data_IF_070146738403
#
_entry.id   IF_070146738403
#
_cell.length_a   1.000
_cell.length_b   1.000
_cell.length_c   1.000
_cell.angle_alpha   90.00
_cell.angle_beta   90.00
_cell.angle_gamma   90.00
#
_symmetry.space_group_name_H-M   'P 1'
#
loop_
_entity.id
_entity.type
_entity.pdbx_description
1 polymer ?
#
# COMPACT_ATOMS: atom_id res chain seq x y z
N UNK A 1 -0.69 -16.33 10.66
CA UNK A 1 -1.21 -15.20 9.73
C UNK A 1 -0.27 -14.04 10.66
N UNK A 2 0.69 -12.96 9.89
CA UNK A 2 1.25 -11.87 10.57
C UNK A 2 0.46 -10.28 9.78
N UNK A 3 0.46 -9.42 10.39
CA UNK A 3 -0.39 -8.07 9.63
C UNK A 3 0.89 -7.17 10.18
N UNK A 4 1.26 -5.88 9.44
CA UNK A 4 2.08 -4.79 9.89
C UNK A 4 1.06 -3.77 9.06
N UNK A 5 1.78 -2.47 9.39
CA UNK A 5 2.02 -1.46 8.64
C UNK A 5 3.56 -1.12 7.97
N UNK A 6 3.49 -0.87 6.77
CA UNK A 6 5.12 -0.12 6.34
C UNK A 6 4.88 0.56 5.79
N UNK A 7 3.91 1.46 5.21
CA UNK A 7 4.15 2.77 4.92
C UNK A 7 2.99 3.93 5.84
N UNK A 8 3.34 4.98 5.88
CA UNK A 8 2.01 6.01 6.26
C UNK A 8 2.33 6.84 4.80
N UNK A 9 1.46 7.80 4.45
CA UNK A 9 1.26 8.88 3.18
C UNK A 9 0.39 9.60 3.34
N UNK A 10 0.52 10.54 1.99
CA UNK A 10 -0.03 11.46 2.25
C UNK A 10 0.00 11.69 0.57
N UNK A 11 -1.11 12.36 0.21
CA UNK A 11 -1.91 12.56 -1.31
C UNK A 11 -2.43 13.61 -1.33
N UNK A 12 -2.01 14.57 -2.09
CA UNK A 12 -2.41 15.55 -2.49
C UNK A 12 -4.04 15.45 -3.35
N UNK A 13 -5.20 15.91 -3.80
CA UNK A 13 -6.19 15.81 -4.78
C UNK A 13 -5.45 15.51 -6.13
N UNK A 14 -6.27 14.26 -6.43
CA UNK A 14 -5.98 13.78 -7.93
C UNK A 14 -4.33 12.79 -7.63
N UNK A 15 -3.96 13.19 -6.94
CA UNK A 15 -2.12 12.93 -6.97
C UNK A 15 -2.21 10.96 -6.89
N UNK A 16 -1.01 10.83 -7.68
CA UNK A 16 -0.48 9.25 -7.72
C UNK A 16 0.49 9.17 -7.38
N UNK A 17 0.98 8.40 -6.48
CA UNK A 17 2.47 8.47 -6.14
C UNK A 17 2.72 6.85 -5.71
N UNK A 18 4.18 6.57 -5.74
CA UNK A 18 4.69 5.06 -5.35
C UNK A 18 5.69 4.55 -4.27
N UNK A 19 5.24 4.15 -3.40
CA UNK A 19 6.21 3.77 -2.25
C UNK A 19 6.79 2.15 -2.42
N UNK A 20 8.19 2.11 -2.25
CA UNK A 20 8.16 0.88 -2.59
C UNK A 20 9.08 0.20 -1.24
N UNK A 21 9.06 -1.39 -0.88
CA UNK A 21 10.09 -1.89 0.24
C UNK A 21 11.09 -2.92 -0.30
N UNK A 22 11.89 -3.58 0.04
CA UNK A 22 12.87 -4.79 -0.88
C UNK A 22 13.04 -5.77 0.05
N UNK A 23 13.47 -6.32 0.06
CA UNK A 23 13.83 -8.23 0.74
C UNK A 23 13.12 -8.79 1.46
N UNK A 24 11.67 -9.12 1.14
CA UNK A 24 11.00 -9.46 1.80
C UNK A 24 11.07 -11.48 0.81
N UNK A 25 10.84 -12.14 2.07
CA UNK A 25 10.94 -13.76 2.09
C UNK A 25 10.21 -13.65 0.45
N UNK A 26 10.59 -14.04 -0.75
CA UNK A 26 9.50 -14.73 -1.92
C UNK A 26 9.22 -15.57 -1.18
N UNK A 27 9.09 -16.88 -0.30
CA UNK A 27 8.11 -17.92 0.10
C UNK A 27 7.05 -17.41 0.67
N UNK A 28 7.17 -16.04 1.16
CA UNK A 28 5.54 -15.73 1.86
C UNK A 28 4.55 -15.27 0.56
N UNK A 29 2.85 -15.68 1.30
CA UNK A 29 2.33 -14.90 0.44
C UNK A 29 1.31 -13.94 1.01
N UNK A 30 1.82 -12.53 0.68
CA UNK A 30 1.45 -11.44 0.95
C UNK A 30 0.41 -10.74 0.12
N UNK A 31 -0.56 -9.70 1.39
CA UNK A 31 -1.27 -9.15 0.44
C UNK A 31 -1.25 -7.99 1.17
N UNK A 32 -1.63 -6.69 0.29
CA UNK A 32 -1.31 -5.61 0.26
C UNK A 32 -3.10 -4.91 0.66
N UNK A 33 -2.76 -3.80 1.77
CA UNK A 33 -4.17 -3.13 1.44
C UNK A 33 -3.93 -1.60 1.77
N UNK A 34 -4.75 -0.64 1.22
CA UNK A 34 -4.35 0.66 1.63
C UNK A 34 -5.56 1.02 2.19
N UNK A 35 -5.42 1.91 3.36
CA UNK A 35 -6.44 2.58 3.97
C UNK A 35 -6.65 4.00 4.08
N UNK A 36 -7.53 4.97 4.22
CA UNK A 36 -7.24 6.08 4.52
C UNK A 36 -7.41 6.26 5.85
N UNK A 37 -7.10 7.60 6.40
CA UNK A 37 -6.95 7.79 8.13
C UNK A 37 -7.87 8.88 7.99
N UNK A 38 -6.96 9.89 7.24
CA UNK A 38 -8.04 11.40 7.26
C UNK A 38 -8.07 11.84 5.63
N UNK A 39 -9.24 12.56 5.52
CA UNK A 39 -9.92 13.28 6.58
C UNK A 39 -10.92 11.66 6.74
N UNK A 40 -11.54 11.89 7.56
CA UNK A 40 -13.10 11.23 8.00
C UNK A 40 -13.89 11.44 6.95
N UNK A 41 -14.91 10.65 6.24
CA UNK A 41 -15.88 10.94 5.46
C UNK A 41 -16.61 9.95 5.19
N UNK A 42 -18.26 10.36 5.37
CA UNK A 42 -19.48 9.36 5.09
C UNK A 42 -19.73 9.91 3.35
N UNK A 43 -18.97 8.68 2.48
CA UNK A 43 -19.18 9.34 1.15
C UNK A 43 -18.36 7.93 0.33
N UNK A 44 -17.95 8.63 -0.92
CA UNK A 44 -17.38 7.40 -2.24
C UNK A 44 -16.01 7.37 -2.06
N UNK A 45 -15.29 6.24 -2.70
CA UNK A 45 -13.79 5.90 -2.16
C UNK A 45 -13.03 6.87 -2.01
N UNK A 46 -11.74 7.15 -1.59
CA UNK A 46 -11.23 8.17 -1.50
C UNK A 46 -9.84 7.90 -1.84
N UNK A 47 -9.26 6.87 -2.16
CA UNK A 47 -7.77 6.34 -2.67
C UNK A 47 -8.08 4.99 -3.38
N UNK A 48 -7.76 4.89 -4.51
CA UNK A 48 -7.58 3.49 -5.26
C UNK A 48 -5.94 3.18 -5.23
N UNK A 49 -5.51 2.02 -5.44
CA UNK A 49 -4.39 1.40 -5.22
C UNK A 49 -3.77 0.57 -5.93
N UNK A 50 -2.60 -0.10 -6.65
CA UNK A 50 -2.43 -0.95 -7.14
C UNK A 50 -0.81 -1.42 -6.65
N UNK A 51 -0.87 -2.84 -6.50
CA UNK A 51 0.52 -3.72 -6.35
C UNK A 51 1.03 -4.16 -7.46
N UNK A 52 2.12 -3.87 -7.37
CA UNK A 52 3.55 -4.76 -8.06
C UNK A 52 4.74 -5.03 -7.24
N UNK A 53 5.36 -5.99 -7.75
CA UNK A 53 5.99 -6.73 -7.49
C UNK A 53 7.49 -6.99 -8.23
N UNK A 54 8.76 -6.88 -8.26
CA UNK A 54 10.00 -7.78 -8.53
C UNK A 54 10.66 -8.09 -8.33
N UNK A 55 10.72 -9.71 -8.74
CA UNK A 55 11.95 -10.60 -8.05
C UNK A 55 12.99 -9.74 -8.06
N UNK A 56 13.89 -9.49 -6.59
CA UNK A 56 14.83 -8.74 -6.39
C UNK A 56 16.01 -9.71 -6.50
N UNK A 57 15.58 -10.78 -6.12
CA UNK A 57 16.99 -11.89 -5.66
C UNK A 57 16.15 -13.68 -5.85
N UNK A 58 17.19 -14.51 -5.99
CA UNK A 58 17.41 -15.83 -4.85
C UNK A 58 16.26 -15.37 -3.93
N UNK A 59 14.93 -16.03 -3.63
CA UNK A 59 14.79 -15.44 -2.27
C UNK A 59 13.91 -14.34 -1.72
N UNK A 60 14.22 -13.00 -2.62
CA UNK A 60 13.54 -11.90 -1.83
C UNK A 60 12.96 -11.29 -2.95
N UNK A 61 11.84 -10.66 -2.66
CA UNK A 61 11.10 -9.73 -3.36
C UNK A 61 10.94 -8.29 -3.26
N UNK A 62 11.06 -7.28 -4.43
CA UNK A 62 10.62 -5.89 -3.72
C UNK A 62 8.88 -5.61 -4.60
N UNK A 63 8.36 -5.06 -3.11
CA UNK A 63 7.22 -4.30 -3.39
C UNK A 63 7.02 -2.94 -3.86
N UNK A 64 6.09 -2.98 -4.35
CA UNK A 64 5.97 -1.33 -5.11
C UNK A 64 4.17 -0.88 -5.08
N UNK A 65 3.61 -0.05 -3.91
CA UNK A 65 2.55 0.03 -3.37
C UNK A 65 2.31 1.67 -4.41
N UNK A 66 1.83 1.66 -5.35
CA UNK A 66 0.78 3.29 -5.87
C UNK A 66 -0.47 3.19 -5.12
N UNK A 67 -0.43 4.22 -4.88
CA UNK A 67 -1.59 5.13 -4.14
C UNK A 67 -2.09 6.26 -5.49
N UNK A 68 -3.47 6.37 -5.40
CA UNK A 68 -3.62 7.35 -6.34
C UNK A 68 -5.14 8.23 -5.44
N UNK A 69 -5.20 9.28 -4.98
CA UNK A 69 -5.91 9.86 -4.77
C UNK A 69 -7.02 10.37 -5.78
N UNK A 70 -8.73 9.82 -5.10
CA UNK A 70 -9.42 9.87 -6.21
C UNK A 70 -10.60 10.68 -6.13
N UNK A 71 -10.06 11.92 -5.17
CA UNK A 71 -10.88 12.90 -4.63
C UNK A 71 -9.95 14.24 -4.91
N UNK A 72 -11.26 15.31 -4.42
CA UNK A 72 -10.24 16.80 -4.73
C UNK A 72 -10.06 17.11 -2.89
N UNK A 73 -9.56 16.53 -2.45
CA UNK A 73 -8.89 16.73 -0.83
C UNK A 73 -7.84 15.57 -0.59
N UNK A 74 -6.67 16.22 0.30
CA UNK A 74 -5.89 15.33 0.56
C UNK A 74 -6.28 14.59 1.57
N UNK A 75 -5.57 13.75 1.09
CA UNK A 75 -5.94 12.70 1.81
C UNK A 75 -4.54 11.88 2.47
N UNK A 76 -4.92 11.84 3.84
CA UNK A 76 -3.75 10.60 4.37
C UNK A 76 -4.33 8.70 4.48
N UNK A 77 -3.16 7.92 4.69
CA UNK A 77 -3.41 6.86 4.49
C UNK A 77 -2.25 5.81 5.36
N UNK A 78 -2.59 4.63 6.05
CA UNK A 78 -1.74 3.87 6.06
C UNK A 78 -1.51 2.75 4.74
N UNK A 79 -0.20 2.43 4.79
CA UNK A 79 -0.44 0.88 3.87
C UNK A 79 -0.10 -0.28 4.80
N UNK A 80 -1.16 -1.35 4.55
CA UNK A 80 -0.99 -2.06 5.47
C UNK A 80 -0.66 -3.80 4.56
N UNK A 81 0.06 -4.30 5.38
CA UNK A 81 0.46 -6.10 4.36
C UNK A 81 -0.54 -6.95 5.36
N UNK A 82 -0.54 -7.86 5.16
CA UNK A 82 -0.46 -9.67 5.50
C UNK A 82 0.08 -10.70 5.52
N UNK A 83 0.84 -11.43 5.99
CA UNK A 83 1.82 -12.72 5.52
C UNK A 83 0.52 -13.77 6.00
N UNK A 84 -0.18 -14.59 4.85
CA UNK A 84 -1.21 -15.59 5.09
C UNK A 84 -0.24 -16.84 5.18
N UNK A 85 0.58 -17.36 4.81
CA UNK A 85 1.03 -18.57 4.75
C UNK A 85 2.26 -18.86 5.64
N UNK A 86 2.03 -18.13 6.98
CA UNK A 86 3.23 -18.28 8.18
C UNK A 86 3.53 -19.98 8.65
#
# INVERSE_FOLDING_TARGET
>A
MIIGRQFTGTVSPGQTRTWFTHSWNANHTVSWQVVPTAPAVDGNAQVEWRVRSTRQAPGLIKWFIEVRNVTNVTVTFDARYAILNT
#
